data_IF_754420424071
#
_entry.id   IF_754420424071
#
_cell.length_a   1.000
_cell.length_b   1.000
_cell.length_c   1.000
_cell.angle_alpha   90.00
_cell.angle_beta   90.00
_cell.angle_gamma   90.00
#
_symmetry.space_group_name_H-M   'P 1'
#
loop_
_entity.id
_entity.type
_entity.pdbx_description
1 polymer ?
#
# COMPACT_ATOMS: atom_id res chain seq x y z
N UNK A 1 -4.66 -38.68 17.21
CA UNK A 1 -4.08 -38.07 16.52
C UNK A 1 -3.95 -36.87 16.72
N UNK A 2 -3.63 -35.79 17.28
CA UNK A 2 -3.41 -34.52 16.90
C UNK A 2 -2.81 -33.90 15.69
N UNK A 3 -2.79 -32.57 15.36
CA UNK A 3 -2.92 -32.03 13.48
C UNK A 3 -1.21 -32.36 14.55
N UNK A 4 -0.84 -31.80 15.88
CA UNK A 4 0.86 -31.24 16.50
C UNK A 4 1.55 -32.23 16.11
N UNK A 5 1.10 -33.53 16.69
CA UNK A 5 2.07 -34.81 16.70
C UNK A 5 2.02 -35.28 15.09
N UNK A 6 1.49 -35.01 14.20
CA UNK A 6 1.08 -34.86 12.62
C UNK A 6 2.29 -34.71 12.14
N UNK A 7 2.45 -33.07 12.70
CA UNK A 7 3.24 -32.05 11.89
C UNK A 7 4.47 -32.43 12.53
N UNK A 8 4.63 -32.49 13.62
CA UNK A 8 6.02 -32.98 14.18
C UNK A 8 6.62 -34.51 13.51
N UNK A 9 5.95 -35.73 13.09
CA UNK A 9 6.04 -36.59 12.51
C UNK A 9 6.32 -36.78 11.32
N UNK A 10 6.03 -35.79 10.50
CA UNK A 10 6.01 -35.12 8.84
C UNK A 10 7.80 -34.38 9.16
N UNK A 11 8.04 -33.65 10.14
CA UNK A 11 9.55 -32.79 9.90
C UNK A 11 9.98 -34.16 10.58
N UNK A 12 10.02 -35.05 11.31
CA UNK A 12 11.20 -35.66 11.62
C UNK A 12 11.43 -36.59 9.67
N UNK A 13 10.75 -36.85 9.59
CA UNK A 13 10.72 -37.80 7.98
C UNK A 13 11.43 -36.71 6.84
N UNK A 14 11.00 -35.72 6.70
CA UNK A 14 11.35 -34.66 6.08
C UNK A 14 13.30 -34.65 6.57
N UNK A 15 13.39 -34.44 7.49
CA UNK A 15 15.07 -34.19 8.23
C UNK A 15 15.73 -35.86 8.07
N UNK A 16 15.06 -36.69 8.26
CA UNK A 16 15.52 -38.02 8.12
C UNK A 16 15.93 -37.98 6.12
N UNK A 17 14.96 -37.43 5.56
CA UNK A 17 15.29 -37.67 3.81
C UNK A 17 14.38 -38.73 3.41
N UNK A 18 13.75 -38.90 4.21
CA UNK A 18 12.53 -40.77 4.09
C UNK A 18 11.67 -39.88 3.11
N UNK A 19 12.52 -40.19 1.17
CA UNK A 19 11.28 -39.80 0.35
C UNK A 19 10.84 -41.48 -0.07
N UNK A 20 9.67 -41.55 0.56
CA UNK A 20 8.62 -42.57 0.32
C UNK A 20 7.79 -43.05 0.84
N UNK A 21 6.45 -43.71 0.65
CA UNK A 21 5.00 -43.52 0.93
C UNK A 21 5.09 -43.32 2.72
N UNK A 22 4.17 -42.30 3.16
CA UNK A 22 3.44 -41.98 4.29
C UNK A 22 2.76 -43.44 4.71
N UNK A 23 3.07 -43.63 5.91
CA UNK A 23 2.42 -44.55 6.99
C UNK A 23 1.01 -44.26 6.77
N UNK A 24 0.26 -45.25 6.29
CA UNK A 24 -1.28 -44.89 5.96
C UNK A 24 -2.49 -44.24 6.96
N UNK A 25 -1.81 -44.33 8.10
CA UNK A 25 -2.58 -43.78 9.33
C UNK A 25 -1.83 -42.39 9.19
N UNK A 26 -0.95 -41.66 9.03
CA UNK A 26 -0.41 -40.69 8.51
C UNK A 26 -1.45 -39.91 7.14
N UNK A 27 -1.07 -40.84 6.14
CA UNK A 27 -1.43 -40.64 4.75
C UNK A 27 -3.01 -40.23 4.87
N UNK A 28 -4.06 -40.99 5.70
CA UNK A 28 -4.98 -40.92 5.70
C UNK A 28 -5.80 -39.58 6.41
N UNK A 29 -5.23 -39.28 7.56
CA UNK A 29 -5.07 -37.67 8.15
C UNK A 29 -4.87 -36.58 7.28
N UNK A 30 -3.55 -36.72 6.32
CA UNK A 30 -3.29 -35.42 5.69
C UNK A 30 -3.93 -35.44 4.46
N UNK A 31 -4.81 -36.33 3.94
CA UNK A 31 -6.17 -36.07 2.81
C UNK A 31 -7.27 -35.65 3.50
N UNK A 32 -7.31 -35.56 4.84
CA UNK A 32 -8.71 -35.11 5.16
C UNK A 32 -8.39 -33.99 6.42
N UNK A 33 -7.12 -33.30 6.23
CA UNK A 33 -6.86 -31.90 6.92
C UNK A 33 -6.12 -31.06 6.23
N UNK A 34 -6.58 -30.03 5.78
CA UNK A 34 -6.32 -29.00 4.65
C UNK A 34 -4.13 -28.72 5.08
N UNK A 35 -4.20 -27.84 6.64
CA UNK A 35 -3.41 -27.97 7.36
C UNK A 35 -2.10 -28.59 7.32
N UNK A 36 -2.57 -29.57 7.74
CA UNK A 36 -0.97 -30.75 7.51
C UNK A 36 -0.93 -31.46 6.02
N UNK A 37 -1.95 -30.96 4.76
CA UNK A 37 -1.77 -31.23 3.89
C UNK A 37 -0.52 -30.08 2.89
N UNK A 38 -0.79 -28.96 3.41
CA UNK A 38 0.19 -27.57 3.10
C UNK A 38 1.17 -27.71 3.87
N UNK A 39 1.44 -28.42 5.06
CA UNK A 39 2.55 -28.68 5.62
C UNK A 39 3.45 -29.31 4.92
N UNK A 40 2.80 -30.58 4.71
CA UNK A 40 3.17 -31.79 3.94
C UNK A 40 4.16 -31.13 2.35
N UNK A 41 3.05 -30.09 1.56
CA UNK A 41 3.95 -29.60 0.43
C UNK A 41 4.95 -29.10 0.41
N UNK A 42 4.84 -28.30 1.72
CA UNK A 42 5.89 -27.04 1.88
C UNK A 42 7.35 -27.59 2.02
N UNK A 43 7.55 -29.02 2.88
CA UNK A 43 8.30 -29.57 3.22
C UNK A 43 9.15 -29.95 1.93
N UNK A 44 7.90 -30.24 0.99
CA UNK A 44 8.75 -31.56 -0.54
C UNK A 44 9.30 -29.96 -1.14
N UNK A 45 8.57 -28.90 -1.07
CA UNK A 45 9.51 -27.56 -1.92
C UNK A 45 10.24 -27.34 -1.67
N UNK A 46 10.39 -27.16 -0.12
CA UNK A 46 11.83 -27.11 0.39
C UNK A 46 12.97 -27.84 0.42
N UNK A 47 12.21 -29.48 0.33
CA UNK A 47 13.02 -30.52 -0.20
C UNK A 47 13.98 -30.41 -1.27
N UNK A 48 13.26 -29.96 -2.34
CA UNK A 48 13.38 -30.08 -3.89
C UNK A 48 14.61 -28.52 -4.19
N UNK A 49 14.06 -27.42 -3.45
CA UNK A 49 14.92 -26.29 -3.07
C UNK A 49 16.19 -26.29 -2.86
N UNK A 50 16.25 -27.29 -1.81
CA UNK A 50 17.86 -27.81 -1.14
C UNK A 50 18.50 -28.94 -2.26
N UNK A 51 17.74 -29.70 -2.89
CA UNK A 51 18.12 -30.73 -3.61
C UNK A 51 18.95 -30.43 -5.23
N UNK A 52 18.68 -28.94 -5.16
CA UNK A 52 19.11 -27.84 -6.43
C UNK A 52 20.54 -27.66 -6.02
N UNK A 53 21.28 -28.61 -7.22
CA UNK A 53 22.63 -27.80 -6.98
C UNK A 53 22.73 -26.63 -6.67
N UNK A 54 23.72 -26.14 -5.89
CA UNK A 54 24.55 -25.04 -5.74
C UNK A 54 24.53 -24.06 -6.77
N UNK A 55 24.08 -23.10 -7.06
CA UNK A 55 24.43 -22.60 -8.57
C UNK A 55 25.11 -22.10 -8.37
N UNK A 56 26.35 -22.87 -9.76
CA UNK A 56 27.63 -22.26 -10.31
C UNK A 56 27.79 -21.17 -9.87
N UNK A 57 28.71 -20.44 -8.83
CA UNK A 57 29.37 -19.22 -8.70
C UNK A 57 29.29 -18.32 -10.18
N UNK A 58 28.23 -17.13 -10.03
CA UNK A 58 28.19 -16.66 -11.04
C UNK A 58 29.38 -15.69 -11.34
N UNK A 59 29.82 -15.62 -12.47
CA UNK A 59 30.97 -15.04 -13.05
C UNK A 59 31.25 -13.32 -12.67
N UNK A 60 31.83 -13.05 -12.02
CA UNK A 60 32.48 -11.57 -11.47
C UNK A 60 31.77 -10.75 -12.52
N UNK A 61 31.90 -11.04 -13.79
CA UNK A 61 31.85 -9.65 -14.88
C UNK A 61 30.20 -9.74 -14.54
N UNK A 62 29.15 -10.54 -15.01
CA UNK A 62 27.84 -10.85 -14.69
C UNK A 62 27.07 -10.13 -13.77
N UNK A 63 27.72 -10.41 -12.02
CA UNK A 63 27.38 -9.71 -11.36
C UNK A 63 27.17 -8.19 -11.38
N UNK A 64 28.98 -7.87 -11.79
CA UNK A 64 29.13 -6.46 -12.10
C UNK A 64 28.06 -5.70 -13.11
N UNK A 65 27.69 -6.51 -14.02
CA UNK A 65 26.61 -5.65 -14.50
C UNK A 65 25.46 -5.69 -14.35
N UNK A 66 24.92 -6.53 -13.80
CA UNK A 66 23.54 -7.00 -12.84
C UNK A 66 23.76 -5.63 -11.47
N UNK A 67 24.82 -5.75 -11.08
CA UNK A 67 25.05 -4.45 -9.79
C UNK A 67 24.90 -2.68 -10.72
N UNK A 68 25.72 -2.62 -11.64
CA UNK A 68 25.53 -1.36 -12.80
C UNK A 68 24.00 -1.51 -13.33
N UNK A 69 23.03 -2.36 -13.41
CA UNK A 69 22.03 -2.32 -13.93
C UNK A 69 20.93 -1.62 -12.57
N UNK A 70 20.88 -2.23 -11.78
CA UNK A 70 20.27 -2.48 -10.60
C UNK A 70 19.96 -0.98 -10.01
N UNK A 71 22.03 -0.30 -10.07
CA UNK A 71 22.03 1.18 -9.65
C UNK A 71 21.65 2.11 -10.32
N UNK A 72 21.62 1.61 -11.93
CA UNK A 72 20.92 2.80 -12.90
C UNK A 72 19.23 2.61 -12.46
N UNK A 73 18.72 1.72 -12.30
CA UNK A 73 17.46 1.55 -12.38
C UNK A 73 16.90 2.18 -10.68
N UNK A 74 17.88 2.24 -10.36
CA UNK A 74 17.64 2.53 -8.61
C UNK A 74 17.56 4.32 -8.79
N UNK A 75 18.74 4.75 -9.69
CA UNK A 75 18.69 6.00 -9.90
C UNK A 75 17.77 6.61 -10.78
N UNK A 76 17.27 5.97 -11.59
CA UNK A 76 15.97 5.96 -12.64
C UNK A 76 14.61 6.68 -12.11
N UNK A 77 14.33 6.03 -10.92
CA UNK A 77 13.55 6.02 -10.44
C UNK A 77 13.88 6.66 -8.88
N UNK A 78 14.98 7.44 -8.51
CA UNK A 78 14.98 8.52 -7.52
C UNK A 78 15.44 9.76 -8.75
N UNK A 79 15.48 9.96 -9.61
CA UNK A 79 15.64 11.07 -10.46
C UNK A 79 14.44 11.69 -10.52
N UNK A 80 13.20 11.37 -10.77
CA UNK A 80 11.54 11.86 -10.51
C UNK A 80 10.91 13.13 -9.62
N UNK A 81 12.26 12.69 -8.50
CA UNK A 81 11.53 13.53 -7.33
C UNK A 81 12.81 14.57 -7.04
N UNK A 82 14.19 14.35 -7.55
CA UNK A 82 15.25 15.76 -7.61
C UNK A 82 14.65 16.45 -8.48
N UNK A 83 14.56 15.79 -9.54
CA UNK A 83 14.04 17.30 -10.66
C UNK A 83 12.88 17.83 -10.62
N UNK A 84 12.11 17.47 -9.95
CA UNK A 84 10.74 17.86 -9.01
C UNK A 84 10.90 19.07 -8.76
N UNK A 85 11.42 20.55 -8.97
CA UNK A 85 11.51 21.49 -7.80
C UNK A 85 10.22 21.81 -7.01
N UNK A 86 10.33 22.68 -6.30
CA UNK A 86 9.41 23.08 -5.28
C UNK A 86 8.08 23.53 -6.19
N UNK A 87 7.62 24.11 -7.52
CA UNK A 87 6.83 24.37 -8.52
C UNK A 87 6.20 23.58 -8.73
N UNK A 88 6.76 22.29 -9.00
CA UNK A 88 6.23 20.89 -9.71
C UNK A 88 4.90 20.43 -8.63
N UNK A 89 5.49 20.32 -7.14
CA UNK A 89 4.91 19.52 -6.40
C UNK A 89 3.62 20.66 -5.69
N UNK A 90 4.00 22.28 -6.10
CA UNK A 90 2.51 23.04 -5.71
C UNK A 90 1.75 22.63 -6.66
N UNK A 91 2.21 22.74 -8.06
CA UNK A 91 1.55 22.42 -9.00
C UNK A 91 0.63 21.07 -9.33
N UNK A 92 1.29 20.25 -8.25
CA UNK A 92 0.21 18.69 -8.68
C UNK A 92 -0.83 19.14 -7.39
N UNK A 93 -0.02 19.55 -6.18
CA UNK A 93 -0.99 19.87 -5.12
C UNK A 93 -2.27 20.87 -5.44
N UNK A 94 -2.17 21.85 -5.93
CA UNK A 94 -2.64 22.81 -6.92
C UNK A 94 -4.14 21.86 -7.50
N UNK A 95 -3.55 21.44 -8.51
CA UNK A 95 -3.92 20.46 -9.79
C UNK A 95 -5.26 19.35 -9.00
N UNK A 96 -5.08 18.89 -8.09
CA UNK A 96 -5.74 17.93 -7.03
C UNK A 96 -6.86 18.51 -6.21
N UNK A 97 -6.12 19.74 -5.98
CA UNK A 97 -7.36 20.77 -5.21
C UNK A 97 -8.25 21.36 -6.06
N UNK A 98 -7.85 21.60 -7.78
CA UNK A 98 -9.18 22.21 -8.41
C UNK A 98 -9.64 20.72 -8.79
N UNK A 99 -9.14 19.66 -9.08
CA UNK A 99 -10.28 18.67 -9.69
C UNK A 99 -10.87 18.11 -8.29
N UNK A 100 -11.04 18.49 -7.48
CA UNK A 100 -12.36 18.28 -5.79
C UNK A 100 -12.89 19.77 -5.93
N UNK A 101 -12.40 20.95 -6.69
CA UNK A 101 -13.18 21.83 -6.82
C UNK A 101 -14.50 21.60 -7.07
N UNK A 102 -15.04 20.92 -8.12
CA UNK A 102 -16.54 20.55 -8.90
C UNK A 102 -17.31 19.92 -7.59
N UNK A 103 -16.89 18.58 -6.98
CA UNK A 103 -17.32 18.18 -5.92
C UNK A 103 -17.68 18.94 -4.84
N UNK A 104 -16.92 19.73 -4.31
CA UNK A 104 -17.41 20.61 -3.01
C UNK A 104 -18.26 22.22 -3.43
N UNK A 105 -17.91 22.55 -5.04
CA UNK A 105 -19.06 23.22 -5.56
C UNK A 105 -20.71 23.08 -5.62
N UNK A 106 -20.52 21.32 -6.31
CA UNK A 106 -21.45 20.59 -6.36
C UNK A 106 -22.34 20.33 -4.61
N UNK A 107 -21.64 19.88 -3.97
CA UNK A 107 -22.14 19.61 -2.24
C UNK A 107 -22.64 20.55 -1.57
N UNK A 108 -22.04 21.71 -1.64
CA UNK A 108 -21.89 23.07 -0.81
C UNK A 108 -23.18 23.86 -2.27
N UNK A 109 -23.42 24.06 -3.18
CA UNK A 109 -24.38 24.18 -3.87
C UNK A 109 -25.74 23.51 -3.27
N UNK A 110 -26.08 22.30 -3.03
CA UNK A 110 -26.80 21.21 -3.34
C UNK A 110 -27.62 21.38 -1.32
N UNK A 111 -26.29 21.89 -0.11
CA UNK A 111 -26.85 22.16 1.41
C UNK A 111 -27.42 23.34 1.12
N UNK A 112 -26.30 24.47 0.21
CA UNK A 112 -27.50 25.79 0.89
C UNK A 112 -28.60 25.65 -0.40
N UNK A 113 -29.45 24.86 -1.59
CA UNK A 113 -30.50 24.48 -2.01
C UNK A 113 -31.76 24.19 -0.94
N UNK A 114 -31.22 23.01 -0.36
CA UNK A 114 -31.45 22.44 0.28
C UNK A 114 -31.89 23.46 1.58
N UNK A 115 -31.01 24.13 2.40
CA UNK A 115 -30.97 24.55 3.70
C UNK A 115 -31.99 25.64 3.33
N UNK A 116 -31.74 26.43 2.27
CA UNK A 116 -32.74 27.50 1.55
C UNK A 116 -34.40 26.90 1.77
N UNK A 117 -34.49 25.89 0.95
CA UNK A 117 -36.20 25.54 0.94
C UNK A 117 -36.16 25.28 2.37
N UNK A 118 -35.52 24.71 3.37
CA UNK A 118 -36.15 24.08 4.49
C UNK A 118 -35.98 25.58 5.60
N UNK A 119 -35.72 26.44 5.52
CA UNK A 119 -35.59 27.46 6.26
C UNK A 119 -36.10 28.90 5.85
N UNK A 120 -36.36 28.69 4.42
CA UNK A 120 -37.35 29.90 3.99
C UNK A 120 -38.54 30.31 4.93
N UNK A 121 -38.96 29.38 5.37
CA UNK A 121 -40.26 29.96 6.36
C UNK A 121 -39.96 30.43 7.69
N UNK A 122 -38.75 30.16 7.97
CA UNK A 122 -38.05 30.58 9.58
C UNK A 122 -37.85 31.51 9.63
N UNK A 123 -36.35 31.96 8.53
CA UNK A 123 -35.49 32.79 8.52
C UNK A 123 -35.78 33.66 7.66
N UNK A 124 -35.21 34.87 7.50
CA UNK A 124 -35.42 35.60 6.46
C UNK A 124 -33.88 35.95 5.57
N UNK A 125 -34.23 36.02 4.33
CA UNK A 125 -33.55 35.78 3.25
C UNK A 125 -31.92 36.46 3.49
N UNK A 126 -31.35 37.22 3.94
CA UNK A 126 -30.53 38.16 4.18
C UNK A 126 -29.91 37.13 5.51
N UNK A 127 -30.46 36.50 6.63
CA UNK A 127 -29.58 35.90 7.53
C UNK A 127 -29.15 34.23 6.81
N UNK A 128 -29.76 33.81 5.78
CA UNK A 128 -29.31 32.66 4.82
C UNK A 128 -28.84 33.10 4.10
N UNK A 129 -28.56 33.98 3.77
CA UNK A 129 -27.26 34.29 2.54
C UNK A 129 -26.33 34.53 3.39
N UNK A 130 -25.94 35.34 4.58
CA UNK A 130 -24.63 34.93 5.26
C UNK A 130 -24.21 33.83 5.79
N UNK A 131 -25.41 33.29 6.58
CA UNK A 131 -25.09 32.20 7.12
C UNK A 131 -24.18 31.00 5.76
N UNK A 132 -25.09 30.97 5.07
CA UNK A 132 -24.22 30.37 3.50
C UNK A 132 -22.91 31.00 3.43
N UNK A 133 -22.53 31.81 2.81
CA UNK A 133 -21.27 32.80 3.06
C UNK A 133 -20.43 31.77 3.87
N UNK A 134 -21.02 32.17 5.25
CA UNK A 134 -20.02 31.54 6.21
C UNK A 134 -19.78 30.22 5.85
N UNK A 135 -20.82 29.63 6.01
CA UNK A 135 -20.55 27.94 5.10
C UNK A 135 -19.49 27.72 4.67
N UNK A 136 -19.98 28.09 3.00
CA UNK A 136 -19.00 28.13 1.78
C UNK A 136 -17.70 28.57 2.28
N UNK A 137 -17.36 29.56 2.93
CA UNK A 137 -15.91 30.66 3.48
C UNK A 137 -15.15 29.11 4.67
N UNK A 138 -15.80 28.57 5.31
CA UNK A 138 -15.42 27.95 6.32
C UNK A 138 -15.23 26.44 5.37
N UNK A 139 -15.92 25.70 5.17
CA UNK A 139 -15.89 24.62 4.12
C UNK A 139 -14.66 25.08 2.91
N UNK A 140 -14.53 26.12 2.34
CA UNK A 140 -13.19 26.59 1.61
C UNK A 140 -12.16 26.54 2.15
N UNK A 141 -12.39 27.26 3.29
CA UNK A 141 -11.11 27.55 4.19
C UNK A 141 -10.41 25.68 4.73
N UNK A 142 -11.21 24.98 5.34
CA UNK A 142 -10.95 23.52 5.67
C UNK A 142 -10.36 22.54 4.67
N UNK A 143 -11.28 22.20 2.95
CA UNK A 143 -10.81 21.95 2.21
C UNK A 143 -9.15 22.55 1.39
N UNK A 144 -9.31 23.35 1.56
CA UNK A 144 -8.25 24.19 0.77
C UNK A 144 -6.91 23.82 1.95
N UNK A 145 -6.77 23.97 3.55
CA UNK A 145 -6.26 23.82 4.34
C UNK A 145 -5.62 22.40 4.11
N UNK A 146 -6.86 21.08 3.86
CA UNK A 146 -7.21 19.88 4.36
C UNK A 146 -6.08 19.56 2.65
N UNK A 147 -6.36 19.72 1.49
CA UNK A 147 -5.91 19.33 0.33
C UNK A 147 -4.53 19.79 0.06
N UNK A 148 -4.33 21.54 0.71
CA UNK A 148 -3.16 22.24 0.68
C UNK A 148 -2.22 21.19 1.46
N UNK A 149 -2.22 21.32 2.77
CA UNK A 149 -1.42 20.83 4.02
C UNK A 149 -0.96 19.10 3.83
N UNK A 150 -1.63 17.63 2.89
CA UNK A 150 -1.57 16.64 2.69
C UNK A 150 0.00 16.56 1.66
N UNK A 151 0.03 17.76 0.56
CA UNK A 151 1.06 17.47 -0.20
C UNK A 151 2.55 18.03 0.16
N UNK A 152 1.93 19.51 1.21
CA UNK A 152 2.98 19.96 1.89
C UNK A 152 3.94 18.85 2.97
N UNK A 153 3.36 18.22 3.46
CA UNK A 153 3.38 17.32 4.60
C UNK A 153 4.60 16.07 3.94
N UNK A 154 3.70 15.68 2.98
CA UNK A 154 4.75 14.68 2.15
C UNK A 154 5.93 15.05 1.60
N UNK A 155 6.02 16.25 0.68
CA UNK A 155 7.21 17.20 0.61
C UNK A 155 8.14 17.25 1.94
N UNK A 156 7.35 17.94 2.91
CA UNK A 156 8.33 17.81 4.01
C UNK A 156 9.18 16.47 4.97
N UNK A 157 8.22 15.73 4.99
CA UNK A 157 8.74 14.00 5.12
C UNK A 157 9.82 13.69 3.96
N UNK A 158 10.04 13.89 2.92
CA UNK A 158 10.55 13.64 1.77
C UNK A 158 12.03 14.15 2.06
N UNK A 159 12.12 15.56 2.28
CA UNK A 159 13.61 16.62 3.09
C UNK A 159 13.73 15.92 3.84
N UNK A 160 13.27 15.71 4.85
CA UNK A 160 14.17 14.78 6.50
C UNK A 160 14.33 13.48 5.89
N UNK A 161 13.95 12.97 5.01
CA UNK A 161 14.43 11.61 4.83
C UNK A 161 15.41 11.16 3.71
N UNK A 162 16.25 13.10 3.03
CA UNK A 162 17.20 13.08 2.52
C UNK A 162 18.05 13.62 2.90
N UNK A 163 18.52 14.49 4.04
CA UNK A 163 19.55 14.82 4.70
C UNK A 163 19.78 13.51 5.44
N UNK A 164 21.41 13.16 5.16
CA UNK A 164 21.85 11.55 5.97
C UNK A 164 22.71 12.96 7.05
N UNK A 165 22.07 12.13 8.34
CA UNK A 165 22.50 12.69 9.56
C UNK A 165 24.26 12.59 9.57
#
# INVERSE_FOLDING_TARGET
MSCEEIQEALDDRALARERGDLPHALGDHVRGCAACAAHLRFLHALADTLAEPAPAPVHPTVLAMARARAARALRAREAPAAAAGMGWELVAALSAAVLALPLVVGHAYLVLEGGAWLLASWLPAPLLTWLGLVYLGSLALGVGALYGLIPLAIAWRRREAAEPA
#
